data_IF_750151613547
#
_entry.id   IF_750151613547
#
_cell.length_a   1.000
_cell.length_b   1.000
_cell.length_c   1.000
_cell.angle_alpha   90.00
_cell.angle_beta   90.00
_cell.angle_gamma   90.00
#
_symmetry.space_group_name_H-M   'P 1'
#
loop_
_entity.id
_entity.type
_entity.pdbx_description
1 polymer ?
#
# COMPACT_ATOMS: atom_id res chain seq x y z
N UNK A 1 12.83 4.15 -11.56
CA UNK A 1 14.18 3.86 -11.08
C UNK A 1 14.02 2.37 -10.15
N UNK A 2 14.89 1.41 -10.34
CA UNK A 2 14.85 0.48 -9.14
C UNK A 2 16.19 0.85 -8.39
N UNK A 3 15.66 1.47 -7.13
CA UNK A 3 16.82 1.83 -5.75
C UNK A 3 17.60 0.17 -5.25
N UNK A 4 18.67 0.60 -5.27
CA UNK A 4 19.51 0.33 -4.66
C UNK A 4 19.25 -0.74 -3.54
N UNK A 5 19.82 -2.06 -3.50
CA UNK A 5 19.05 -3.13 -2.47
C UNK A 5 19.51 -2.37 -0.77
N UNK A 6 20.79 -1.94 -0.97
CA UNK A 6 20.42 -1.16 0.03
C UNK A 6 19.78 0.29 0.82
N UNK A 7 19.24 0.23 -0.16
CA UNK A 7 18.12 1.89 -0.31
C UNK A 7 16.67 1.37 0.64
N UNK A 8 16.57 -0.37 0.75
CA UNK A 8 15.39 -1.28 0.86
C UNK A 8 15.90 -1.76 2.16
N UNK A 9 17.00 -2.24 2.45
CA UNK A 9 17.58 -2.60 3.24
C UNK A 9 17.60 -1.10 5.16
N UNK A 10 18.16 -0.11 4.18
CA UNK A 10 17.86 1.31 5.37
C UNK A 10 16.64 1.16 5.77
N UNK A 11 15.37 1.20 4.66
CA UNK A 11 14.10 1.34 5.24
C UNK A 11 13.44 0.21 5.52
N UNK A 12 13.97 -0.96 5.80
CA UNK A 12 13.45 -1.84 6.71
C UNK A 12 13.91 -1.50 8.23
N UNK A 13 15.50 -0.90 8.36
CA UNK A 13 15.83 -0.76 9.53
C UNK A 13 15.09 0.12 10.29
N UNK A 14 14.84 1.13 9.32
CA UNK A 14 14.05 2.46 10.27
C UNK A 14 12.09 1.40 10.73
N UNK A 15 11.65 0.46 9.91
CA UNK A 15 11.01 0.06 9.70
C UNK A 15 10.28 -0.76 10.96
N UNK A 16 12.04 -1.51 11.43
CA UNK A 16 12.06 -2.49 12.89
C UNK A 16 12.29 -1.71 13.87
N UNK A 17 12.65 0.00 13.51
CA UNK A 17 13.37 0.57 15.02
C UNK A 17 11.87 1.23 15.63
N UNK A 18 10.99 1.74 14.04
CA UNK A 18 10.05 2.12 14.96
C UNK A 18 9.05 1.09 15.41
N UNK A 19 8.97 0.34 15.36
CA UNK A 19 8.12 -0.97 15.82
C UNK A 19 8.89 -1.05 16.90
N UNK A 20 9.94 -1.16 17.16
CA UNK A 20 10.46 -1.54 18.48
C UNK A 20 10.50 -0.20 19.22
N UNK A 21 10.42 0.98 18.95
CA UNK A 21 10.37 2.04 19.98
C UNK A 21 8.39 2.49 20.25
N UNK A 22 7.84 2.01 19.25
CA UNK A 22 6.44 2.01 19.87
C UNK A 22 6.08 0.81 20.68
N UNK A 23 6.73 -0.57 21.44
CA UNK A 23 7.05 -1.33 22.47
C UNK A 23 7.57 -0.75 23.50
N UNK A 24 8.51 0.61 23.81
CA UNK A 24 8.80 1.47 24.86
C UNK A 24 7.90 2.43 24.96
N UNK A 25 7.29 3.21 23.98
CA UNK A 25 6.50 4.06 24.73
C UNK A 25 4.75 3.47 25.21
N UNK A 26 5.15 3.36 26.28
CA UNK A 26 3.57 2.74 27.03
C UNK A 26 3.61 3.55 27.88
N UNK A 27 3.55 5.13 28.18
CA UNK A 27 2.93 6.07 28.69
C UNK A 27 1.28 6.38 28.15
N UNK A 28 0.36 6.65 28.93
CA UNK A 28 -1.31 7.01 28.11
C UNK A 28 -1.18 7.72 27.58
N UNK A 29 -0.30 9.15 27.33
CA UNK A 29 -0.10 9.77 26.31
C UNK A 29 0.09 9.78 25.74
N UNK A 30 1.29 8.68 24.78
CA UNK A 30 1.98 7.99 24.11
C UNK A 30 1.39 7.28 23.10
N UNK A 31 0.36 6.73 23.86
CA UNK A 31 -0.52 5.50 23.10
C UNK A 31 -0.72 5.69 21.30
N UNK A 32 -0.87 7.09 21.14
CA UNK A 32 -1.73 7.66 19.73
C UNK A 32 -0.44 7.23 19.14
N UNK A 33 1.05 8.01 19.75
CA UNK A 33 2.04 7.55 18.60
C UNK A 33 2.69 6.75 18.47
N UNK A 34 2.56 5.62 19.86
CA UNK A 34 2.81 4.19 19.93
C UNK A 34 2.24 3.39 18.65
N UNK A 35 0.62 4.03 18.55
CA UNK A 35 0.07 2.89 17.40
C UNK A 35 0.50 3.49 15.92
N UNK A 36 0.39 5.19 15.54
CA UNK A 36 1.28 5.46 14.33
C UNK A 36 2.45 4.84 14.31
N UNK A 37 3.34 4.46 15.27
CA UNK A 37 4.83 4.01 15.06
C UNK A 37 4.32 2.58 14.19
N UNK A 38 3.73 1.56 15.39
CA UNK A 38 3.38 0.62 14.73
C UNK A 38 2.36 0.57 13.09
N UNK A 39 2.10 1.54 12.90
CA UNK A 39 1.52 1.40 11.46
C UNK A 39 2.09 1.76 10.38
N UNK A 40 2.82 2.84 10.69
CA UNK A 40 4.20 3.09 9.45
C UNK A 40 5.27 2.19 9.50
N UNK A 41 5.83 1.56 10.60
CA UNK A 41 6.79 0.90 10.93
C UNK A 41 7.01 -0.62 9.94
N UNK A 42 4.90 -0.72 10.51
CA UNK A 42 4.47 -2.51 9.77
C UNK A 42 4.38 -2.26 8.51
N UNK A 43 4.16 -1.04 7.75
CA UNK A 43 4.16 -0.60 6.15
C UNK A 43 5.26 -0.49 6.37
N UNK A 44 6.41 -0.18 6.39
CA UNK A 44 8.10 0.01 5.70
C UNK A 44 8.37 -0.97 5.71
N UNK A 45 8.20 -1.94 6.70
CA UNK A 45 8.73 -3.34 6.75
C UNK A 45 8.08 -4.11 5.73
N UNK A 46 6.91 -4.11 5.58
CA UNK A 46 6.04 -4.49 4.59
C UNK A 46 6.64 -4.19 3.05
N UNK A 47 6.41 -3.34 2.55
CA UNK A 47 6.71 -2.93 1.69
C UNK A 47 8.66 -3.21 1.00
N UNK A 48 9.55 -3.08 2.08
CA UNK A 48 11.22 -3.46 2.29
C UNK A 48 11.11 -5.10 1.84
N UNK A 49 10.82 -5.61 2.84
CA UNK A 49 10.58 -7.14 2.48
C UNK A 49 10.14 -7.32 1.08
N UNK A 50 9.02 -7.02 0.27
CA UNK A 50 8.32 -7.41 -0.65
C UNK A 50 9.55 -6.75 -2.25
N UNK A 51 9.71 -5.89 -1.60
CA UNK A 51 11.33 -5.29 -2.83
C UNK A 51 12.36 -5.75 -2.73
N UNK A 52 12.81 -6.18 -1.73
CA UNK A 52 13.72 -7.11 -1.33
C UNK A 52 14.12 -8.34 -1.73
N UNK A 53 12.40 -9.06 -1.54
CA UNK A 53 12.25 -10.58 -2.66
C UNK A 53 12.51 -10.19 -4.35
N UNK A 54 11.77 -8.96 -4.60
CA UNK A 54 11.57 -9.17 -6.01
C UNK A 54 13.13 -8.96 -6.59
N UNK A 55 13.78 -7.97 -6.01
CA UNK A 55 15.14 -7.37 -6.30
C UNK A 55 16.09 -8.98 -6.62
N UNK A 56 15.78 -9.42 -4.86
CA UNK A 56 16.58 -10.73 -4.69
C UNK A 56 16.04 -12.18 -6.46
N UNK A 57 14.69 -12.09 -6.44
CA UNK A 57 14.79 -12.90 -8.25
C UNK A 57 14.64 -12.19 -8.84
N UNK A 58 15.30 -10.89 -9.28
CA UNK A 58 15.87 -10.19 -10.67
C UNK A 58 17.48 -10.20 -10.43
N UNK A 59 17.91 -10.33 -9.62
CA UNK A 59 19.51 -10.30 -9.50
C UNK A 59 19.79 -12.11 -9.75
N UNK A 60 18.96 -13.02 -9.38
CA UNK A 60 19.05 -14.85 -9.82
C UNK A 60 19.01 -14.78 -10.92
N UNK A 61 17.51 -14.70 -11.49
CA UNK A 61 17.41 -14.48 -12.81
C UNK A 61 17.65 -13.49 -13.73
N UNK A 62 18.55 -12.74 -14.50
CA UNK A 62 18.72 -11.65 -14.72
C UNK A 62 17.98 -12.12 -16.30
N UNK A 63 17.60 -13.21 -17.07
CA UNK A 63 16.75 -13.39 -18.46
C UNK A 63 15.40 -12.69 -18.10
N UNK A 64 14.82 -13.84 -17.03
CA UNK A 64 13.68 -12.92 -16.55
C UNK A 64 13.26 -11.49 -16.19
N UNK A 65 14.64 -10.99 -16.07
CA UNK A 65 14.38 -9.56 -15.82
C UNK A 65 14.20 -8.74 -16.79
N UNK A 66 14.78 -9.43 -18.23
CA UNK A 66 14.91 -8.54 -19.35
C UNK A 66 13.52 -8.80 -19.88
N UNK A 67 13.04 -10.14 -20.01
CA UNK A 67 11.51 -10.73 -20.46
C UNK A 67 10.96 -9.91 -19.67
N UNK A 68 10.78 -9.23 -18.48
CA UNK A 68 10.01 -8.61 -17.89
C UNK A 68 9.74 -7.39 -17.92
N UNK A 69 11.05 -6.30 -19.07
CA UNK A 69 11.10 -5.34 -19.33
C UNK A 69 10.53 -5.03 -20.47
N UNK A 70 10.62 -5.75 -21.44
CA UNK A 70 10.16 -6.21 -22.73
C UNK A 70 8.21 -6.34 -22.38
N UNK A 71 7.66 -7.06 -21.59
CA UNK A 71 6.90 -7.49 -21.25
C UNK A 71 6.02 -6.28 -21.11
N UNK A 72 6.25 -5.60 -19.77
CA UNK A 72 6.13 -4.02 -19.35
C UNK A 72 5.87 -3.27 -20.45
N UNK A 73 6.16 -3.44 -21.15
CA UNK A 73 5.86 -2.07 -22.25
C UNK A 73 5.18 -2.77 -23.53
N UNK A 74 4.70 -3.91 -23.66
CA UNK A 74 3.64 -4.34 -24.62
C UNK A 74 2.60 -4.00 -24.29
N UNK A 75 1.60 -3.49 -24.94
CA UNK A 75 -0.10 -3.08 -24.68
C UNK A 75 -1.13 -4.15 -24.34
N UNK A 76 -0.58 -5.55 -24.34
CA UNK A 76 -1.53 -6.19 -24.20
C UNK A 76 -1.32 -6.54 -22.79
N UNK A 77 0.24 -6.27 -21.96
CA UNK A 77 0.61 -6.41 -20.71
C UNK A 77 0.16 -5.33 -19.91
N UNK A 78 0.00 -4.18 -20.51
CA UNK A 78 -0.35 -3.08 -19.87
C UNK A 78 -1.90 -2.97 -19.53
N UNK A 79 -2.80 -3.15 -20.82
CA UNK A 79 -4.18 -3.81 -20.52
C UNK A 79 -4.26 -4.20 -19.27
N UNK A 80 -3.66 -5.81 -19.64
CA UNK A 80 -3.82 -7.07 -18.06
C UNK A 80 -3.53 -6.48 -16.93
N UNK A 81 -2.31 -5.15 -16.78
CA UNK A 81 -2.36 -5.12 -15.76
C UNK A 81 -3.02 -4.32 -15.07
N UNK A 82 -3.47 -3.28 -16.17
CA UNK A 82 -4.83 -2.26 -15.79
C UNK A 82 -5.80 -2.48 -15.05
N UNK A 83 -6.02 -3.55 -15.96
CA UNK A 83 -7.44 -4.13 -15.62
C UNK A 83 -7.41 -5.08 -14.26
N UNK A 84 -6.28 -5.29 -13.68
CA UNK A 84 -6.13 -6.57 -12.84
C UNK A 84 -5.51 -5.52 -11.21
N UNK A 85 -5.33 -4.27 -11.40
CA UNK A 85 -5.30 -3.24 -10.56
C UNK A 85 -6.55 -2.28 -10.22
N UNK A 86 -7.08 -2.62 -11.33
CA UNK A 86 -8.61 -1.79 -11.25
C UNK A 86 -9.63 -3.09 -10.15
N UNK A 87 -9.37 -4.40 -10.77
CA UNK A 87 -10.32 -5.24 -9.94
C UNK A 87 -10.00 -5.26 -8.29
N UNK A 88 -8.42 -5.47 -8.31
CA UNK A 88 -8.01 -5.44 -6.98
C UNK A 88 -8.21 -4.34 -6.39
N UNK A 89 -8.38 -3.38 -6.57
CA UNK A 89 -9.44 -1.71 -6.44
C UNK A 89 -10.82 -2.14 -5.81
N UNK A 90 -11.46 -2.69 -6.75
CA UNK A 90 -12.87 -3.10 -6.31
C UNK A 90 -13.02 -3.68 -5.22
N UNK A 91 -11.82 -4.53 -5.02
CA UNK A 91 -12.18 -5.83 -4.23
C UNK A 91 -11.80 -4.75 -2.86
N UNK A 92 -10.77 -4.68 -2.89
CA UNK A 92 -10.29 -3.52 -1.74
C UNK A 92 -10.97 -2.60 -1.19
N UNK A 93 -11.67 -2.04 -2.33
CA UNK A 93 -12.99 -1.05 -1.16
C UNK A 93 -13.72 -1.59 -0.65
N UNK A 94 -14.35 -2.78 -1.12
CA UNK A 94 -15.73 -3.88 -0.57
C UNK A 94 -15.08 -3.89 1.30
N UNK A 95 -13.41 -4.63 0.95
CA UNK A 95 -12.88 -4.86 2.28
C UNK A 95 -12.71 -3.54 3.08
N UNK A 96 -12.83 -1.98 2.47
CA UNK A 96 -12.57 -1.22 3.08
C UNK A 96 -13.95 -0.96 4.08
N UNK A 97 -15.34 -1.10 3.29
CA UNK A 97 -16.36 -1.29 3.99
C UNK A 97 -16.78 -2.21 4.84
N UNK A 98 -16.26 -3.14 4.49
CA UNK A 98 -16.10 -4.28 5.83
C UNK A 98 -15.61 -3.68 7.47
N UNK A 99 -14.24 -2.97 7.10
CA UNK A 99 -13.88 -2.34 7.96
C UNK A 99 -14.98 -1.55 8.76
N UNK A 100 -15.23 -0.25 8.47
CA UNK A 100 -16.73 0.28 8.60
C UNK A 100 -17.37 0.04 9.02
N UNK A 101 -18.21 -1.45 8.93
CA UNK A 101 -19.23 -2.33 9.38
C UNK A 101 -17.91 -2.91 10.86
N UNK A 102 -17.05 -3.52 10.15
CA UNK A 102 -16.80 -4.11 12.01
C UNK A 102 -16.64 -2.69 12.90
N UNK A 103 -15.73 -1.74 12.42
CA UNK A 103 -15.62 -0.32 13.73
C UNK A 103 -17.11 -0.18 14.09
N UNK A 104 -18.37 -0.27 13.54
CA UNK A 104 -19.55 0.27 14.42
C UNK A 104 -19.75 -1.39 15.20
N UNK A 105 -19.37 -2.39 14.76
CA UNK A 105 -19.71 -3.49 15.49
C UNK A 105 -19.15 -3.13 16.82
N UNK A 106 -18.04 -2.74 16.73
CA UNK A 106 -16.59 -3.20 18.21
C UNK A 106 -17.08 -1.39 18.85
N UNK A 107 -18.35 -0.75 18.50
CA UNK A 107 -18.65 0.66 18.83
C UNK A 107 -17.64 1.57 19.07
N UNK A 108 -16.50 1.52 18.31
CA UNK A 108 -15.25 2.26 17.69
C UNK A 108 -15.85 3.58 17.36
N UNK A 109 -15.24 4.75 18.27
CA UNK A 109 -15.21 6.30 18.34
C UNK A 109 -16.15 6.58 16.78
N UNK A 110 -17.46 7.60 16.58
CA UNK A 110 -17.93 7.88 15.78
C UNK A 110 -17.34 8.97 14.60
N UNK A 111 -16.24 9.30 14.97
CA UNK A 111 -15.19 9.96 13.50
C UNK A 111 -14.21 9.25 13.43
N UNK A 112 -13.88 7.88 13.56
CA UNK A 112 -12.84 6.97 13.31
C UNK A 112 -13.58 6.14 11.69
N UNK A 113 -14.93 5.86 12.23
CA UNK A 113 -15.85 5.27 10.99
C UNK A 113 -16.04 6.23 10.08
N UNK A 114 -16.79 7.59 10.30
CA UNK A 114 -16.69 8.38 9.22
C UNK A 114 -15.39 9.12 8.44
N UNK A 115 -14.00 8.99 9.11
CA UNK A 115 -13.03 8.90 8.90
C UNK A 115 -12.59 7.57 6.96
N UNK A 116 -13.03 6.57 7.80
CA UNK A 116 -13.03 5.41 6.40
C UNK A 116 -13.87 5.15 5.95
N UNK A 117 -15.50 6.01 6.00
CA UNK A 117 -16.31 6.56 4.75
C UNK A 117 -16.02 7.50 3.77
N UNK A 118 -15.03 8.32 4.51
CA UNK A 118 -14.05 9.42 3.48
C UNK A 118 -13.32 9.11 2.38
N UNK A 119 -12.37 7.90 2.94
CA UNK A 119 -11.39 7.49 2.33
C UNK A 119 -12.40 6.71 0.92
N UNK A 120 -13.05 5.91 1.53
CA UNK A 120 -13.80 5.31 0.60
C UNK A 120 -14.67 6.41 -0.61
N UNK A 121 -15.39 7.01 -0.21
CA UNK A 121 -15.67 8.28 -0.94
C UNK A 121 -14.50 9.06 -2.04
N UNK A 122 -13.36 9.06 -0.83
CA UNK A 122 -12.61 9.89 -1.96
C UNK A 122 -11.63 9.04 -2.96
N UNK A 123 -11.90 7.49 -2.98
CA UNK A 123 -11.45 6.57 -4.04
C UNK A 123 -12.67 6.67 -5.05
N UNK A 124 -13.79 6.75 -5.20
CA UNK A 124 -14.57 6.76 -6.03
C UNK A 124 -14.74 7.90 -6.57
N UNK A 125 -14.35 9.43 -5.94
CA UNK A 125 -14.08 11.21 -6.80
C UNK A 125 -12.84 10.87 -7.00
N UNK A 126 -11.87 10.38 -6.81
CA UNK A 126 -10.80 9.90 -7.79
C UNK A 126 -10.91 8.75 -9.55
N UNK A 127 -11.85 7.92 -9.11
CA UNK A 127 -12.03 7.27 -10.24
C UNK A 127 -12.81 7.32 -10.93
N UNK A 128 -13.59 8.79 -10.70
CA UNK A 128 -14.61 9.43 -11.85
C UNK A 128 -13.45 10.53 -12.62
N UNK A 129 -12.71 11.18 -11.32
CA UNK A 129 -11.88 12.09 -12.10
C UNK A 129 -10.75 11.58 -12.95
N UNK A 130 -10.36 11.01 -12.72
CA UNK A 130 -9.24 9.93 -13.85
C UNK A 130 -9.67 9.48 -14.99
N UNK A 131 -11.05 8.78 -14.87
CA UNK A 131 -11.79 8.39 -16.04
C UNK A 131 -12.29 9.47 -17.02
N UNK A 132 -12.80 10.49 -16.18
CA UNK A 132 -12.94 12.19 -17.23
C UNK A 132 -11.70 12.34 -18.07
N UNK A 133 -10.62 12.49 -17.04
CA UNK A 133 -9.39 12.89 -17.48
C UNK A 133 -8.97 12.26 -18.70
N UNK A 134 -8.44 11.03 -18.55
CA UNK A 134 -8.06 9.93 -19.73
C UNK A 134 -9.21 9.60 -20.90
N UNK A 135 -10.68 9.98 -20.95
CA UNK A 135 -11.60 10.44 -21.85
C UNK A 135 -11.10 11.23 -22.82
N UNK A 136 -10.63 12.64 -21.84
CA UNK A 136 -10.40 13.80 -22.88
C UNK A 136 -9.32 13.87 -23.54
N UNK A 137 -8.00 13.10 -22.73
CA UNK A 137 -6.59 12.98 -23.16
C UNK A 137 -6.52 11.70 -24.98
N UNK A 138 -7.68 11.23 -24.99
CA UNK A 138 -8.00 10.05 -25.77
C UNK A 138 -8.91 10.25 -27.05
#
# INVERSE_FOLDING_TARGET
MIKKKSFYIIIMAIGVSLVLISFLLRGEDLKVFSGLSIGIGAGLLGMSIAQLIMKHYEDKNPELSRQIKIDSMDERNIIIRNKAKAKAGDITMWLIMLIAFISIIISTQLWFTLLVVVVFLLYNIFIVYFMNKYQNEI
#
